data_IF_900583951949
#
_entry.id   IF_900583951949
#
_cell.length_a   1.000
_cell.length_b   1.000
_cell.length_c   1.000
_cell.angle_alpha   90.00
_cell.angle_beta   90.00
_cell.angle_gamma   90.00
#
_symmetry.space_group_name_H-M   'P 1'
#
loop_
_entity.id
_entity.type
_entity.pdbx_description
1 polymer ?
#
# COMPACT_ATOMS: atom_id res chain seq x y z
N UNK A 1 14.47 2.72 -4.04
CA UNK A 1 13.08 1.51 -4.20
C UNK A 1 13.72 0.11 -4.72
N UNK A 2 12.35 -0.67 -4.50
CA UNK A 2 12.91 -2.36 -4.72
C UNK A 2 11.67 -2.69 -5.45
N UNK A 3 12.14 -3.06 -6.67
CA UNK A 3 10.82 -4.40 -6.86
C UNK A 3 10.70 -5.46 -6.61
N UNK A 4 9.45 -5.80 -6.07
CA UNK A 4 8.88 -7.12 -5.37
C UNK A 4 7.77 -7.96 -6.24
N UNK A 5 7.04 -7.02 -6.98
CA UNK A 5 6.72 -7.91 -7.74
C UNK A 5 6.49 -7.65 -9.98
N UNK A 6 6.20 -8.02 -10.47
CA UNK A 6 6.39 -7.39 -11.46
C UNK A 6 5.68 -5.63 -11.79
N UNK A 7 6.63 -4.97 -12.34
CA UNK A 7 5.53 -3.20 -12.00
C UNK A 7 5.24 -2.89 -10.89
N UNK A 8 5.62 -3.94 -9.58
CA UNK A 8 5.06 -3.20 -8.30
C UNK A 8 6.64 -2.98 -7.38
N UNK A 9 6.79 -1.35 -7.09
CA UNK A 9 8.30 -0.74 -6.38
C UNK A 9 7.32 -0.69 -5.26
N UNK A 10 8.51 -1.01 -3.67
CA UNK A 10 8.62 -0.49 -2.67
C UNK A 10 9.39 0.56 -2.61
N UNK A 11 9.24 2.22 -2.24
CA UNK A 11 9.86 2.85 -2.24
C UNK A 11 9.62 3.75 -0.63
N UNK A 12 11.20 4.03 -0.13
CA UNK A 12 11.12 4.47 1.23
C UNK A 12 10.03 5.88 1.29
N UNK A 13 9.49 5.32 2.22
CA UNK A 13 8.21 6.82 2.38
C UNK A 13 9.14 8.28 3.37
N UNK A 14 8.61 8.99 3.09
CA UNK A 14 9.19 9.99 4.07
C UNK A 14 8.00 10.00 5.38
N UNK A 15 6.89 9.48 5.22
CA UNK A 15 6.21 8.95 6.30
C UNK A 15 6.33 8.14 7.08
N UNK A 16 7.63 7.61 6.86
CA UNK A 16 8.12 5.95 7.46
C UNK A 16 7.38 5.11 6.83
N UNK A 17 7.97 3.69 7.16
CA UNK A 17 7.90 2.52 6.16
C UNK A 17 7.93 2.69 4.48
N UNK A 18 7.00 2.13 3.47
CA UNK A 18 7.25 1.74 2.20
C UNK A 18 6.05 2.70 1.55
N UNK A 19 5.89 2.59 0.62
CA UNK A 19 5.04 3.84 -0.23
C UNK A 19 5.19 2.77 -1.46
N UNK A 20 3.71 2.01 -1.97
CA UNK A 20 3.49 1.25 -3.28
C UNK A 20 3.58 1.57 -3.95
N UNK A 21 4.44 1.68 -5.33
CA UNK A 21 4.00 2.25 -6.33
C UNK A 21 3.65 0.46 -7.50
N UNK A 22 2.65 0.88 -8.38
CA UNK A 22 2.35 0.08 -9.60
C UNK A 22 2.32 0.82 -11.18
N UNK A 23 3.33 0.34 -11.56
CA UNK A 23 3.48 0.76 -13.09
C UNK A 23 3.53 2.71 -12.81
N UNK A 24 4.29 3.13 -11.55
CA UNK A 24 4.30 4.41 -11.48
C UNK A 24 3.45 4.78 -10.95
N UNK A 25 2.43 4.36 -10.54
CA UNK A 25 1.11 4.77 -10.18
C UNK A 25 0.84 4.57 -8.36
N UNK A 26 0.94 5.39 -7.17
CA UNK A 26 0.90 4.90 -6.31
C UNK A 26 -0.35 4.56 -5.35
N UNK A 27 -0.04 3.36 -5.61
CA UNK A 27 -1.50 2.37 -4.46
C UNK A 27 -1.85 1.81 -3.45
N UNK A 28 -0.73 2.73 -2.59
CA UNK A 28 -0.60 2.37 -0.97
C UNK A 28 0.85 2.27 -0.12
N UNK A 29 0.34 2.55 1.06
CA UNK A 29 1.38 2.64 1.46
C UNK A 29 1.88 1.48 3.13
N UNK A 30 2.97 1.06 3.52
CA UNK A 30 3.11 -0.04 4.59
C UNK A 30 3.70 1.15 6.21
N UNK A 31 3.19 0.68 6.68
CA UNK A 31 4.15 1.38 7.85
C UNK A 31 3.33 0.84 8.78
N UNK A 32 4.12 1.50 10.35
CA UNK A 32 4.18 1.08 11.82
C UNK A 32 4.27 -0.07 11.84
N UNK A 33 5.64 -0.62 11.79
CA UNK A 33 5.76 -2.34 11.77
C UNK A 33 6.10 -2.53 13.21
N UNK A 34 5.67 -3.93 13.35
CA UNK A 34 5.61 -4.80 14.77
C UNK A 34 6.16 -6.14 14.59
N UNK A 35 7.33 -6.61 14.51
CA UNK A 35 8.27 -7.59 14.40
C UNK A 35 8.50 -7.50 12.84
N UNK A 36 7.71 -8.47 12.05
CA UNK A 36 8.16 -8.64 10.55
C UNK A 36 6.95 -7.83 10.10
N UNK A 37 5.78 -7.27 10.62
CA UNK A 37 4.44 -7.14 10.27
C UNK A 37 3.90 -5.89 10.28
N UNK A 38 3.58 -5.48 8.88
CA UNK A 38 3.36 -3.92 8.72
C UNK A 38 1.74 -3.71 8.82
N UNK A 39 1.07 -2.42 9.25
CA UNK A 39 -0.02 -1.92 8.73
C UNK A 39 0.20 -1.39 7.11
N UNK A 40 -0.70 -2.01 6.74
CA UNK A 40 -1.12 -2.07 5.32
C UNK A 40 -2.53 -1.23 5.10
N UNK A 41 -2.57 0.06 4.10
CA UNK A 41 -3.32 0.76 3.72
C UNK A 41 -3.19 0.68 2.45
N UNK A 42 -4.18 0.57 1.60
CA UNK A 42 -4.53 0.99 0.62
C UNK A 42 -5.11 2.52 0.02
N UNK A 43 -4.72 3.33 -0.83
CA UNK A 43 -4.77 5.00 -0.41
C UNK A 43 -4.29 5.66 -2.02
N UNK A 44 -4.79 6.91 -2.48
CA UNK A 44 -4.47 7.94 -2.87
C UNK A 44 -3.91 8.41 -2.72
N UNK A 45 -2.62 9.55 -3.26
CA UNK A 45 -1.99 10.77 -2.72
C UNK A 45 -3.18 11.54 -2.02
N UNK A 46 -3.18 12.41 -0.99
CA UNK A 46 -3.58 13.35 -0.20
C UNK A 46 -5.10 12.48 0.25
N UNK A 47 -5.26 10.96 0.70
CA UNK A 47 -6.38 10.63 1.31
C UNK A 47 -5.23 10.09 2.50
N UNK A 48 -6.50 9.77 3.73
CA UNK A 48 -5.93 8.59 4.77
C UNK A 48 -5.11 7.16 4.11
N UNK A 49 -6.57 6.48 3.81
CA UNK A 49 -6.56 5.26 2.75
C UNK A 49 -7.08 4.70 4.17
N UNK A 50 -7.47 3.05 3.48
CA UNK A 50 -8.05 2.70 4.17
C UNK A 50 -7.47 1.31 4.76
N UNK A 51 -7.29 0.94 6.26
CA UNK A 51 -6.40 0.13 6.66
C UNK A 51 -7.07 -1.36 6.76
N UNK A 52 -6.14 -2.09 5.83
CA UNK A 52 -6.83 -3.42 5.10
C UNK A 52 -5.89 -4.79 5.94
N UNK A 53 -5.11 -4.20 7.33
CA UNK A 53 -4.71 -5.06 8.45
C UNK A 53 -3.66 -4.88 8.52
N UNK A 54 -2.76 -6.16 9.08
CA UNK A 54 -1.22 -6.21 9.86
C UNK A 54 -0.58 -7.39 8.64
N UNK A 55 0.25 -7.02 8.40
CA UNK A 55 0.72 -8.02 6.96
C UNK A 55 2.56 -8.29 7.43
N UNK A 56 3.03 -9.52 7.09
CA UNK A 56 4.09 -9.40 6.38
C UNK A 56 4.33 -8.43 5.47
N UNK A 57 5.47 -7.90 4.81
CA UNK A 57 5.98 -7.01 3.76
C UNK A 57 5.05 -7.72 2.53
N UNK A 58 5.05 -8.84 2.04
CA UNK A 58 4.65 -9.19 1.06
C UNK A 58 3.45 -8.94 1.04
N UNK A 59 2.70 -10.08 2.17
CA UNK A 59 1.53 -10.47 2.48
C UNK A 59 0.95 -8.57 2.06
N UNK A 60 1.19 -7.87 2.60
CA UNK A 60 1.01 -6.13 2.74
C UNK A 60 1.01 -5.42 1.18
N UNK A 61 1.69 -6.13 0.20
CA UNK A 61 1.96 -5.64 -1.22
C UNK A 61 0.73 -6.48 -1.54
N UNK A 62 0.57 -7.92 -1.89
CA UNK A 62 -0.82 -8.57 -1.88
C UNK A 62 -1.65 -8.05 -2.05
N UNK A 63 -1.87 -7.46 -0.68
CA UNK A 63 -3.25 -7.02 -0.05
C UNK A 63 -3.46 -5.91 -0.53
N UNK A 64 -2.83 -4.77 -0.74
CA UNK A 64 -2.78 -3.77 -1.14
C UNK A 64 -2.89 -3.98 -2.44
N UNK A 65 -2.69 -4.47 -3.53
CA UNK A 65 -3.01 -4.74 -4.71
C UNK A 65 -4.18 -5.42 -5.08
N UNK A 66 -4.57 -6.42 -4.22
CA UNK A 66 -6.11 -7.17 -4.73
C UNK A 66 -7.02 -5.73 -4.22
N UNK A 67 -6.81 -5.19 -3.19
CA UNK A 67 -7.94 -4.19 -2.74
C UNK A 67 -7.63 -3.03 -3.98
N UNK A 68 -6.87 -2.76 -4.59
CA UNK A 68 -6.83 -2.03 -5.61
C UNK A 68 -7.53 -2.20 -6.79
N UNK A 69 -7.08 -3.58 -7.17
CA UNK A 69 -7.87 -4.26 -8.54
C UNK A 69 -9.49 -4.01 -7.99
N UNK A 70 -9.73 -4.44 -6.78
CA UNK A 70 -11.62 -4.68 -6.05
C UNK A 70 -11.99 -3.42 -6.86
N UNK A 71 -11.09 -2.13 -6.98
CA UNK A 71 -11.80 -0.92 -6.76
C UNK A 71 -12.43 -0.01 -5.26
N UNK A 72 -11.83 -0.76 -4.07
CA UNK A 72 -12.05 -0.48 -3.02
C UNK A 72 -12.51 0.92 -2.96
N UNK A 73 -13.96 1.59 -2.12
CA UNK A 73 -14.16 2.85 -1.96
C UNK A 73 -12.92 3.57 -1.02
N UNK A 74 -12.42 4.49 -1.23
CA UNK A 74 -11.58 5.38 -0.41
C UNK A 74 -12.85 6.40 0.59
N UNK A 75 -11.96 6.49 1.86
CA UNK A 75 -12.98 7.41 2.56
C UNK A 75 -13.33 8.89 1.79
N UNK A 76 -12.76 9.40 0.63
CA UNK A 76 -13.11 10.55 0.22
C UNK A 76 -13.99 9.92 -1.27
N UNK A 77 -14.83 9.28 -1.35
CA UNK A 77 -15.35 8.33 -2.03
C UNK A 77 -15.03 8.31 -3.65
N UNK A 78 -13.38 8.00 -3.78
CA UNK A 78 -12.68 7.80 -5.05
C UNK A 78 -12.72 6.76 -5.05
N UNK A 79 -12.69 5.44 -5.63
CA UNK A 79 -12.09 4.07 -6.04
C UNK A 79 -10.76 4.10 -6.08
N UNK A 80 -10.63 3.29 -5.31
CA UNK A 80 -9.10 2.41 -5.66
C UNK A 80 -8.68 2.39 -7.22
#
# INVERSE_FOLDING_TARGET
>A
MREVSPGVVLKVSVMGGYSIERDGEYIGWIHASIGDRWSAYVRRPGTSGDLLGRYTQDEAVKAIVTAWDAGVVLPNGRRA
#
